data_IF_239423162621
#
_entry.id   IF_239423162621
#
_cell.length_a   1.000
_cell.length_b   1.000
_cell.length_c   1.000
_cell.angle_alpha   90.00
_cell.angle_beta   90.00
_cell.angle_gamma   90.00
#
_symmetry.space_group_name_H-M   'P 1'
#
loop_
_entity.id
_entity.type
_entity.pdbx_description
1 polymer ?
#
# COMPACT_ATOMS: atom_id res chain seq x y z
N UNK A 1 9.38 7.87 11.64
CA UNK A 1 8.28 6.73 12.16
C UNK A 1 7.36 5.86 11.26
N UNK A 2 7.68 6.26 9.75
CA UNK A 2 6.73 5.90 8.81
C UNK A 2 7.99 4.72 8.54
N UNK A 3 9.17 3.94 8.63
CA UNK A 3 10.01 2.80 8.19
C UNK A 3 9.01 1.64 8.45
N UNK A 4 8.85 0.71 7.34
CA UNK A 4 8.53 -0.61 7.73
C UNK A 4 6.78 -0.23 7.21
N UNK A 5 5.82 0.71 7.39
CA UNK A 5 4.75 0.89 6.79
C UNK A 5 4.80 1.11 5.30
N UNK A 6 5.53 1.49 4.66
CA UNK A 6 5.87 1.46 3.39
C UNK A 6 4.41 1.01 2.57
N UNK A 7 3.93 -0.28 2.47
CA UNK A 7 3.00 -0.78 2.21
C UNK A 7 1.91 0.03 2.82
N UNK A 8 1.31 0.75 3.77
CA UNK A 8 0.11 1.60 4.51
C UNK A 8 -0.16 2.60 3.63
N UNK A 9 0.80 3.36 2.61
CA UNK A 9 1.18 4.42 2.13
C UNK A 9 0.39 4.52 1.11
N UNK A 10 -0.22 5.41 0.99
CA UNK A 10 -0.84 5.92 -0.44
C UNK A 10 -0.61 7.51 -0.43
N UNK A 11 -0.03 7.72 -1.83
CA UNK A 11 0.79 9.60 -2.29
C UNK A 11 -0.58 9.74 -3.29
N UNK A 12 -1.05 10.85 -2.68
CA UNK A 12 -2.02 11.81 -3.75
C UNK A 12 -1.55 12.82 -4.23
N UNK A 13 -1.38 13.22 -5.50
CA UNK A 13 -0.81 14.10 -6.17
C UNK A 13 -1.66 15.10 -6.34
N UNK A 14 -2.62 15.79 -5.64
CA UNK A 14 -3.75 16.58 -5.47
C UNK A 14 -3.79 17.88 -6.58
N UNK A 15 -4.96 18.14 -6.94
CA UNK A 15 -4.88 19.60 -7.62
C UNK A 15 -4.35 19.51 -8.78
N UNK A 16 -3.73 18.24 -9.80
CA UNK A 16 -3.24 18.26 -11.18
C UNK A 16 -4.06 19.15 -11.95
N UNK A 17 -5.39 19.23 -11.92
CA UNK A 17 -6.09 20.26 -13.07
C UNK A 17 -5.54 21.45 -13.03
N UNK A 18 -5.34 22.00 -12.15
CA UNK A 18 -4.20 23.53 -11.75
C UNK A 18 -3.22 23.53 -12.71
N UNK A 19 -2.82 22.78 -13.48
CA UNK A 19 -1.57 23.04 -14.25
C UNK A 19 -1.51 22.24 -15.68
N UNK A 20 -1.04 22.57 -16.56
CA UNK A 20 -0.89 21.94 -18.00
C UNK A 20 -0.17 20.62 -18.11
N UNK A 21 -0.28 19.89 -18.90
CA UNK A 21 -0.11 18.57 -19.12
C UNK A 21 1.75 18.18 -18.72
N UNK A 22 2.03 19.31 -19.61
CA UNK A 22 3.62 19.36 -19.43
C UNK A 22 4.36 19.71 -18.09
N UNK A 23 3.85 21.03 -17.14
CA UNK A 23 3.95 21.04 -16.41
C UNK A 23 3.54 19.49 -14.82
N UNK A 24 2.67 19.26 -15.21
CA UNK A 24 2.27 18.00 -14.08
C UNK A 24 2.88 17.23 -14.41
N UNK A 25 3.72 16.90 -15.74
CA UNK A 25 4.67 15.58 -15.88
C UNK A 25 6.10 15.92 -14.88
N UNK A 26 6.17 17.25 -15.75
CA UNK A 26 7.51 17.57 -14.67
C UNK A 26 7.48 17.59 -13.11
N UNK A 27 6.76 18.05 -12.73
CA UNK A 27 5.75 17.90 -11.40
C UNK A 27 6.12 16.23 -10.45
N UNK A 28 5.15 15.70 -11.22
CA UNK A 28 5.02 14.33 -11.26
C UNK A 28 6.82 13.89 -11.06
N UNK A 29 7.57 14.17 -12.32
CA UNK A 29 8.90 13.50 -11.70
C UNK A 29 9.38 13.91 -10.52
N UNK A 30 10.00 14.93 -10.14
CA UNK A 30 10.11 16.05 -9.21
C UNK A 30 9.38 14.89 -8.01
N UNK A 31 8.89 14.89 -8.00
CA UNK A 31 7.88 14.14 -6.75
C UNK A 31 8.21 12.51 -6.69
N UNK A 32 8.69 11.93 -7.95
CA UNK A 32 9.18 10.68 -7.88
C UNK A 32 10.52 10.44 -7.66
N UNK A 33 11.19 11.66 -8.10
CA UNK A 33 12.87 11.29 -7.75
C UNK A 33 12.70 11.83 -6.19
N UNK A 34 12.19 12.81 -5.49
CA UNK A 34 12.31 12.91 -3.82
C UNK A 34 11.49 12.15 -3.38
N UNK A 35 10.71 10.90 -3.80
CA UNK A 35 10.25 10.15 -2.78
C UNK A 35 11.38 8.66 -3.28
N UNK A 36 12.06 8.51 -4.29
CA UNK A 36 12.79 7.81 -4.20
C UNK A 36 14.32 8.07 -3.63
N UNK A 37 14.49 9.10 -2.48
CA UNK A 37 15.67 9.27 -2.05
C UNK A 37 14.57 9.16 -0.84
N UNK A 38 13.76 9.45 -0.49
CA UNK A 38 13.09 9.22 1.15
C UNK A 38 13.12 7.66 1.69
N UNK A 39 12.32 7.51 0.60
CA UNK A 39 11.62 5.82 0.68
C UNK A 39 13.23 4.78 0.54
N UNK A 40 13.24 4.32 1.39
CA UNK A 40 14.75 3.40 1.61
C UNK A 40 14.04 1.84 0.80
N UNK A 41 13.12 1.75 -0.16
CA UNK A 41 12.85 0.57 -0.48
C UNK A 41 13.30 0.89 -2.29
N UNK A 42 13.47 -0.30 -2.72
CA UNK A 42 13.62 -0.90 -4.03
C UNK A 42 12.43 -0.94 -4.77
N UNK A 43 11.07 -1.18 -3.92
CA UNK A 43 9.64 -0.61 -4.76
C UNK A 43 9.02 0.75 -4.88
N UNK A 44 8.74 0.82 -5.96
CA UNK A 44 8.41 2.32 -6.42
C UNK A 44 6.73 2.45 -6.26
N UNK A 45 6.81 3.43 -5.02
CA UNK A 45 5.42 4.12 -4.76
C UNK A 45 4.55 3.95 -5.67
N UNK A 46 3.17 4.10 -5.61
CA UNK A 46 2.14 3.84 -6.36
C UNK A 46 1.91 5.80 -5.70
N UNK A 47 1.80 6.16 -6.84
CA UNK A 47 0.85 7.90 -6.61
C UNK A 47 -0.48 7.79 -7.95
N UNK A 48 -1.34 8.27 -6.98
CA UNK A 48 -2.71 8.72 -7.34
C UNK A 48 -3.07 9.88 -8.36
N UNK A 49 -3.33 10.24 -8.99
CA UNK A 49 -3.12 12.09 -9.71
C UNK A 49 -4.09 12.55 -9.96
N UNK A 50 -4.65 13.51 -9.50
CA UNK A 50 -6.30 14.00 -9.64
C UNK A 50 -6.55 15.27 -8.79
N UNK A 51 -8.16 15.87 -8.95
CA UNK A 51 -8.36 17.11 -8.44
C UNK A 51 -9.30 16.12 -7.39
N UNK A 52 -9.57 15.63 -6.49
CA UNK A 52 -10.69 14.94 -5.38
C UNK A 52 -11.15 16.51 -4.93
N UNK A 53 -12.07 16.94 -5.68
CA UNK A 53 -13.49 17.82 -5.29
C UNK A 53 -14.15 17.63 -6.56
N UNK A 54 -15.19 18.77 -5.69
CA UNK A 54 -16.53 18.69 -6.56
C UNK A 54 -16.95 19.86 -7.48
N UNK A 55 -15.85 20.39 -7.55
CA UNK A 55 -15.77 21.78 -8.87
C UNK A 55 -15.43 21.54 -10.21
N UNK A 56 -15.70 22.23 -10.91
CA UNK A 56 -15.14 21.83 -12.74
C UNK A 56 -13.60 22.17 -13.01
N UNK A 57 -13.36 20.54 -13.86
CA UNK A 57 -11.75 20.73 -13.86
C UNK A 57 -11.26 22.40 -14.98
N UNK A 58 -9.90 23.14 -13.91
CA UNK A 58 -9.40 24.02 -14.52
C UNK A 58 -8.81 23.62 -16.13
N UNK A 59 -8.04 22.93 -16.14
CA UNK A 59 -7.78 21.71 -17.50
C UNK A 59 -8.01 20.77 -17.14
N UNK A 60 -9.08 20.83 -18.23
CA UNK A 60 -9.64 19.03 -19.29
C UNK A 60 -9.58 17.62 -19.62
N UNK A 61 -7.87 18.65 -20.53
CA UNK A 61 -7.14 17.45 -21.62
C UNK A 61 -6.56 16.23 -20.38
N UNK A 62 -6.77 16.11 -19.50
CA UNK A 62 -5.83 15.17 -18.48
C UNK A 62 -7.36 14.07 -17.73
N UNK A 63 -8.66 14.76 -18.04
CA UNK A 63 -9.44 14.63 -17.21
C UNK A 63 -9.73 13.01 -17.06
N UNK A 64 -9.55 12.01 -18.54
CA UNK A 64 -9.67 10.57 -18.13
C UNK A 64 -8.68 10.12 -17.18
N UNK A 65 -7.54 10.60 -17.29
CA UNK A 65 -6.47 10.08 -16.38
C UNK A 65 -6.70 10.69 -14.56
N UNK A 66 -7.30 12.00 -14.65
CA UNK A 66 -7.68 12.08 -13.31
C UNK A 66 -9.14 11.06 -12.70
N UNK A 67 -9.74 10.73 -13.81
CA UNK A 67 -10.74 9.90 -13.50
C UNK A 67 -10.66 8.82 -13.34
N UNK A 68 -9.57 8.16 -13.72
CA UNK A 68 -9.29 6.61 -13.71
C UNK A 68 -8.31 6.45 -12.65
N UNK A 69 -7.49 7.53 -11.84
CA UNK A 69 -6.88 7.21 -11.60
C UNK A 69 -7.89 7.34 -9.70
N UNK A 70 -8.69 7.98 -9.86
CA UNK A 70 -9.63 8.55 -8.55
C UNK A 70 -10.13 7.35 -8.57
N UNK A 71 -10.84 6.35 -9.61
CA UNK A 71 -11.49 4.92 -9.68
C UNK A 71 -10.42 3.84 -8.78
N UNK A 72 -8.71 4.56 -9.02
CA UNK A 72 -8.03 3.21 -8.89
C UNK A 72 -7.93 3.38 -6.93
N UNK A 73 -8.11 4.85 -6.98
CA UNK A 73 -7.96 4.95 -5.34
C UNK A 73 -9.53 4.30 -4.91
N UNK A 74 -10.21 4.83 -4.81
CA UNK A 74 -11.61 4.41 -4.09
C UNK A 74 -11.55 2.89 -4.09
N UNK A 75 -11.25 2.03 -5.43
CA UNK A 75 -11.45 0.74 -5.64
C UNK A 75 -10.58 0.17 -4.01
N UNK A 76 -9.15 0.97 -4.40
CA UNK A 76 -7.76 0.35 -3.14
C UNK A 76 -8.77 0.76 -1.68
N UNK A 77 -9.08 1.91 -1.69
CA UNK A 77 -9.71 2.23 -0.50
C UNK A 77 -10.72 1.20 0.19
N UNK A 78 -11.93 0.77 -1.03
CA UNK A 78 -13.09 -0.02 -0.83
C UNK A 78 -12.01 -1.52 -0.26
N UNK A 79 -11.40 -1.78 -0.84
CA UNK A 79 -10.62 -2.67 -0.32
C UNK A 79 -9.74 -3.21 1.22
N UNK A 80 -9.81 -2.07 1.71
CA UNK A 80 -9.18 -1.97 2.88
C UNK A 80 -9.79 -2.65 4.40
N UNK A 81 -11.12 -2.80 4.52
CA UNK A 81 -11.44 -3.66 4.68
C UNK A 81 -11.32 -5.24 5.03
N UNK A 82 -11.33 -5.13 3.28
CA UNK A 82 -11.19 -6.91 3.36
C UNK A 82 -9.75 -7.26 3.29
N UNK A 83 -8.83 -6.22 3.34
CA UNK A 83 -7.51 -6.77 3.47
C UNK A 83 -6.82 -6.04 5.22
N UNK A 84 -7.86 -6.51 5.75
CA UNK A 84 -7.82 -5.62 7.72
C UNK A 84 -7.35 -6.88 7.88
N UNK A 85 -7.91 -7.98 8.00
CA UNK A 85 -7.54 -9.10 8.17
C UNK A 85 -6.55 -10.04 8.08
N UNK A 86 -5.82 -9.59 6.90
CA UNK A 86 -4.81 -9.89 6.63
C UNK A 86 -3.83 -9.19 7.31
N UNK A 87 -3.37 -8.05 7.25
CA UNK A 87 -2.94 -7.38 8.03
C UNK A 87 -2.64 -7.16 9.24
N UNK A 88 -3.43 -7.38 9.54
CA UNK A 88 -3.76 -7.80 11.22
C UNK A 88 -2.74 -9.38 11.84
N UNK A 89 -3.22 -10.22 10.88
CA UNK A 89 -2.39 -11.29 10.97
C UNK A 89 -1.11 -11.13 10.58
N UNK A 90 -0.50 -10.57 9.47
CA UNK A 90 0.88 -9.87 9.45
C UNK A 90 1.54 -9.25 10.70
N UNK A 91 1.01 -8.56 11.36
CA UNK A 91 1.44 -7.62 11.75
C UNK A 91 1.24 -7.96 13.55
N UNK A 92 0.47 -9.19 13.65
CA UNK A 92 0.59 -10.16 14.61
C UNK A 92 1.65 -11.59 14.03
N UNK A 93 2.34 -12.16 12.96
CA UNK A 93 3.60 -12.62 12.99
C UNK A 93 4.53 -11.49 12.80
N UNK A 94 4.64 -10.67 12.69
CA UNK A 94 5.98 -9.25 13.19
C UNK A 94 6.08 -9.27 14.19
N UNK A 95 5.04 -9.05 15.27
CA UNK A 95 5.42 -9.24 16.67
C UNK A 95 5.61 -10.16 17.41
N UNK A 96 5.20 -11.76 17.33
CA UNK A 96 5.33 -12.61 17.45
C UNK A 96 6.61 -13.03 17.65
N UNK A 97 7.61 -13.01 16.24
CA UNK A 97 9.20 -12.86 15.81
C UNK A 97 9.62 -12.07 17.13
N UNK A 98 9.39 -10.78 17.09
CA UNK A 98 9.81 -9.77 17.72
C UNK A 98 10.09 -10.20 19.25
N UNK A 99 8.67 -10.62 19.41
CA UNK A 99 8.90 -11.15 21.13
C UNK A 99 9.78 -12.51 21.55
N UNK A 100 9.77 -13.11 20.18
CA UNK A 100 10.44 -14.39 20.43
C UNK A 100 11.97 -14.01 20.25
N UNK A 101 12.75 -12.93 19.78
CA UNK A 101 14.14 -12.66 19.83
C UNK A 101 13.93 -11.40 21.14
N UNK A 102 13.20 -10.76 21.61
CA UNK A 102 13.30 -10.33 22.68
C UNK A 102 13.67 -10.96 24.33
N UNK A 103 12.64 -11.95 24.18
CA UNK A 103 12.36 -13.43 24.76
C UNK A 103 14.25 -14.19 25.03
N UNK A 104 15.16 -14.27 23.80
CA UNK A 104 16.29 -14.75 23.89
C UNK A 104 17.49 -13.56 24.38
N UNK A 105 16.98 -12.43 23.85
CA UNK A 105 18.17 -11.38 24.50
C UNK A 105 17.62 -10.98 26.02
N UNK A 106 16.47 -11.23 26.56
CA UNK A 106 16.63 -11.23 28.34
C UNK A 106 17.44 -12.27 28.44
N UNK A 107 17.23 -13.47 28.19
CA UNK A 107 17.50 -14.95 29.17
C UNK A 107 18.73 -14.83 28.53
N UNK A 108 19.80 -14.60 27.30
CA UNK A 108 20.48 -14.33 26.76
C UNK A 108 21.82 -13.70 28.23
N UNK A 109 21.05 -12.08 28.57
CA UNK A 109 21.28 -11.06 29.75
C UNK A 109 21.38 -11.91 30.95
N UNK A 110 19.82 -12.38 31.25
CA UNK A 110 20.18 -13.03 32.60
C UNK A 110 20.81 -14.42 33.03
N UNK A 111 21.23 -15.26 31.88
CA UNK A 111 22.50 -16.40 31.90
C UNK A 111 23.32 -15.82 31.82
N UNK A 112 24.40 -14.68 31.45
CA UNK A 112 25.55 -14.30 31.82
C UNK A 112 25.96 -13.20 33.14
N UNK A 113 24.40 -13.20 33.57
CA UNK A 113 24.74 -12.31 35.46
C UNK A 113 25.34 -12.91 36.42
N UNK A 114 26.14 -12.66 37.17
CA UNK A 114 26.63 -13.14 38.19
C UNK A 114 25.44 -12.83 39.73
N UNK A 115 25.94 -14.43 39.85
CA UNK A 115 24.60 -14.18 41.52
C UNK A 115 25.09 -13.45 42.50
N UNK A 116 26.42 -13.09 42.54
CA UNK A 116 26.59 -12.54 43.93
C UNK A 116 27.45 -11.16 43.96
N UNK A 117 28.52 -11.32 43.02
CA UNK A 117 29.32 -9.93 43.15
C UNK A 117 29.35 -9.37 41.77
N UNK A 118 29.81 -7.81 41.60
CA UNK A 118 30.28 -7.21 40.08
C UNK A 118 28.91 -7.35 39.36
N UNK A 119 27.63 -7.14 39.70
CA UNK A 119 26.42 -6.92 39.28
C UNK A 119 26.26 -5.74 38.27
N UNK A 120 26.88 -4.63 38.81
CA UNK A 120 27.07 -3.26 38.15
C UNK A 120 27.93 -3.37 36.80
N UNK A 121 28.73 -3.68 37.38
CA UNK A 121 30.19 -3.81 36.25
C UNK A 121 29.93 -4.79 35.25
N UNK A 122 29.24 -5.81 35.54
CA UNK A 122 28.52 -6.68 34.39
C UNK A 122 27.56 -6.24 33.35
N UNK A 123 26.36 -5.64 34.18
CA UNK A 123 25.52 -5.05 33.60
C UNK A 123 25.77 -3.68 32.24
N UNK A 124 27.07 -2.65 33.06
CA UNK A 124 27.12 -1.95 31.94
C UNK A 124 27.88 -2.21 30.54
N UNK A 125 28.42 -3.72 30.88
CA UNK A 125 29.44 -4.45 29.81
C UNK A 125 28.56 -5.09 28.89
N UNK A 126 27.68 -5.42 29.56
CA UNK A 126 26.59 -6.24 28.60
C UNK A 126 26.05 -5.38 27.95
N UNK A 127 25.61 -4.42 28.51
CA UNK A 127 24.74 -3.37 27.46
C UNK A 127 25.91 -2.83 26.54
N UNK A 128 27.28 -2.78 26.66
CA UNK A 128 28.14 -1.71 25.57
C UNK A 128 28.22 -2.68 24.49
N UNK A 129 28.27 -4.07 24.86
CA UNK A 129 28.50 -5.31 24.12
C UNK A 129 27.51 -6.10 23.36
N UNK A 130 25.95 -5.38 23.63
CA UNK A 130 24.42 -5.46 22.89
C UNK A 130 24.80 -6.13 21.54
N UNK A 131 25.58 -5.35 20.32
CA UNK A 131 25.77 -5.82 19.20
C UNK A 131 26.53 -7.17 19.24
N UNK A 132 27.37 -7.43 19.84
CA UNK A 132 28.11 -8.75 19.69
C UNK A 132 26.72 -9.69 20.35
N UNK A 133 25.93 -9.48 21.50
CA UNK A 133 25.07 -10.67 22.02
C UNK A 133 23.89 -10.61 20.65
N UNK A 134 23.69 -9.71 20.08
CA UNK A 134 22.78 -10.25 18.75
C UNK A 134 23.24 -10.39 17.98
N UNK A 135 24.21 -10.50 17.42
CA UNK A 135 25.27 -11.07 16.40
C UNK A 135 25.86 -12.91 16.57
N UNK A 136 25.80 -13.30 17.75
CA UNK A 136 25.68 -14.44 18.65
C UNK A 136 24.30 -14.95 18.09
N UNK A 137 22.75 -14.13 18.99
CA UNK A 137 21.78 -14.88 18.62
C UNK A 137 21.63 -15.15 17.98
N UNK A 138 21.75 -14.38 16.60
CA UNK A 138 21.44 -14.57 14.87
C UNK A 138 21.76 -15.55 14.74
N UNK A 139 23.46 -16.25 14.57
CA UNK A 139 23.93 -17.28 14.34
C UNK A 139 23.35 -18.15 14.95
N UNK A 140 23.31 -18.68 16.47
CA UNK A 140 22.68 -19.59 17.11
C UNK A 140 21.16 -20.58 16.82
N UNK A 141 20.77 -19.02 16.46
CA UNK A 141 18.97 -19.19 16.45
C UNK A 141 18.46 -18.75 15.09
N UNK A 142 19.60 -18.50 14.04
CA UNK A 142 19.05 -18.28 12.48
C UNK A 142 18.08 -16.93 12.39
N UNK A 143 18.13 -16.23 13.16
CA UNK A 143 17.18 -14.99 13.20
C UNK A 143 17.46 -14.40 11.95
N UNK A 144 16.72 -13.52 11.63
CA UNK A 144 16.87 -12.38 10.47
C UNK A 144 17.19 -11.01 11.25
N UNK A 145 18.14 -10.58 10.53
CA UNK A 145 18.65 -9.03 11.49
C UNK A 145 17.29 -7.80 11.63
N UNK A 146 16.55 -8.23 10.55
CA UNK A 146 15.61 -7.49 10.64
C UNK A 146 14.52 -7.55 11.88
N UNK A 147 14.39 -8.61 12.80
CA UNK A 147 13.62 -8.96 13.69
C UNK A 147 14.14 -8.68 14.59
N UNK A 148 15.53 -7.90 15.15
CA UNK A 148 15.96 -7.25 16.26
C UNK A 148 15.42 -6.06 16.24
N UNK A 149 15.35 -6.18 17.74
CA UNK A 149 14.78 -4.24 18.00
C UNK A 149 16.14 -3.60 17.79
N UNK A 150 15.78 -1.80 17.63
CA UNK A 150 16.86 -1.18 17.48
C UNK A 150 17.77 -1.32 18.74
N UNK A 151 19.33 -1.14 17.89
CA UNK A 151 19.78 -1.41 19.14
C UNK A 151 20.47 -0.27 20.42
N UNK A 152 20.33 1.19 19.82
CA UNK A 152 20.28 2.22 20.95
C UNK A 152 19.17 2.26 21.53
N UNK A 153 18.51 2.04 21.10
CA UNK A 153 16.72 1.74 22.04
C UNK A 153 16.67 1.15 22.78
N UNK A 154 17.28 0.03 22.69
CA UNK A 154 17.55 -1.16 23.41
C UNK A 154 18.34 -1.24 24.78
N UNK A 155 19.83 -0.49 24.31
CA UNK A 155 20.67 -0.20 25.35
C UNK A 155 19.97 0.67 26.64
N UNK A 156 18.97 1.81 25.83
CA UNK A 156 19.03 3.09 26.35
C UNK A 156 17.75 2.72 27.75
N UNK A 157 16.85 1.17 27.20
CA UNK A 157 15.61 0.77 28.22
C UNK A 157 16.40 -0.07 29.01
N UNK A 158 17.39 -1.16 28.41
CA UNK A 158 17.94 -1.98 29.64
C UNK A 158 18.95 -1.11 30.77
N UNK A 159 18.95 0.24 30.28
CA UNK A 159 19.98 0.86 31.65
C UNK A 159 18.87 1.29 32.47
N UNK A 160 18.09 1.26 32.58
CA UNK A 160 16.60 1.19 33.85
C UNK A 160 16.27 -0.09 34.46
N UNK A 161 16.58 -1.18 33.83
CA UNK A 161 15.75 -2.69 33.98
C UNK A 161 17.24 -3.03 34.77
N UNK A 162 16.61 -4.15 35.72
CA UNK A 162 17.79 -4.88 36.94
C UNK A 162 17.64 -6.02 36.28
N UNK A 163 18.48 -6.51 35.45
CA UNK A 163 18.99 -8.11 35.51
C UNK A 163 18.91 -8.99 35.96
N UNK A 164 19.12 -8.69 37.17
CA UNK A 164 18.85 -10.00 38.47
C UNK A 164 17.25 -10.47 38.41
N UNK A 165 16.42 -9.69 38.24
CA UNK A 165 15.08 -10.16 37.76
C UNK A 165 14.67 -10.18 36.78
N UNK A 166 15.26 -10.78 35.64
CA UNK A 166 15.01 -11.21 34.39
C UNK A 166 14.58 -12.83 35.10
N UNK A 167 14.10 -12.97 33.58
CA UNK A 167 13.28 -14.88 33.78
C UNK A 167 14.27 -15.29 32.81
N UNK A 168 14.46 -16.25 33.30
CA UNK A 168 15.35 -17.63 32.35
C UNK A 168 14.45 -18.00 31.17
N UNK A 169 14.89 -18.30 30.04
CA UNK A 169 13.98 -18.47 28.77
C UNK A 169 13.01 -19.75 29.53
N UNK A 170 11.76 -19.67 29.24
CA UNK A 170 11.20 -21.12 29.06
C UNK A 170 10.54 -21.41 27.80
N UNK A 171 11.41 -22.92 27.83
CA UNK A 171 11.37 -23.44 26.39
C UNK A 171 9.98 -23.92 25.84
N UNK A 172 9.07 -24.17 26.67
CA UNK A 172 7.43 -24.89 26.36
C UNK A 172 6.82 -22.95 26.33
N UNK A 173 7.24 -21.83 26.36
CA UNK A 173 6.47 -20.79 25.91
C UNK A 173 7.09 -20.56 24.10
N UNK A 174 8.23 -20.98 24.25
CA UNK A 174 8.86 -20.83 22.63
C UNK A 174 8.00 -21.82 21.47
N UNK A 175 8.01 -22.96 22.42
CA UNK A 175 7.78 -24.39 21.12
C UNK A 175 5.87 -23.47 21.36
N UNK A 176 5.59 -23.17 21.82
CA UNK A 176 3.68 -22.73 21.94
C UNK A 176 4.35 -21.47 20.38
N UNK A 177 4.49 -20.48 20.71
CA UNK A 177 5.02 -19.47 19.55
C UNK A 177 5.66 -19.92 18.03
N UNK A 178 6.28 -21.03 18.23
CA UNK A 178 7.01 -21.75 16.54
C UNK A 178 5.74 -22.27 16.12
N UNK A 179 4.83 -23.21 16.97
CA UNK A 179 3.75 -23.97 16.82
C UNK A 179 2.90 -22.86 15.87
N UNK A 180 2.42 -22.05 17.11
CA UNK A 180 1.84 -20.88 16.59
C UNK A 180 2.04 -20.48 14.42
N UNK A 181 3.65 -20.03 14.79
CA UNK A 181 3.78 -19.91 13.63
C UNK A 181 4.13 -20.54 12.36
N UNK A 182 3.55 -21.74 12.76
CA UNK A 182 4.46 -22.95 11.48
C UNK A 182 3.02 -23.63 11.20
N UNK A 183 2.32 -23.61 11.92
CA UNK A 183 0.87 -24.68 11.85
C UNK A 183 -0.37 -23.71 11.79
N UNK A 184 -0.64 -22.84 12.60
CA UNK A 184 -1.73 -22.03 12.96
C UNK A 184 -1.89 -20.98 12.14
N UNK A 185 -0.62 -20.15 11.89
CA UNK A 185 -1.09 -19.19 10.76
C UNK A 185 -1.10 -19.71 9.67
N UNK A 186 -0.89 -20.79 9.29
CA UNK A 186 -0.89 -21.58 7.78
C UNK A 186 -2.17 -21.63 7.40
N UNK A 187 -3.53 -22.69 8.82
CA UNK A 187 -4.42 -23.07 9.05
C UNK A 187 -5.34 -21.49 8.50
N UNK A 188 -5.16 -20.31 9.45
CA UNK A 188 -5.75 -18.86 9.15
C UNK A 188 -5.86 -18.56 7.49
N UNK A 189 -4.82 -19.02 7.28
CA UNK A 189 -4.24 -17.86 5.92
C UNK A 189 -5.26 -18.93 4.54
N UNK A 190 -5.49 -20.21 5.00
CA UNK A 190 -6.16 -21.12 4.40
C UNK A 190 -7.73 -20.75 4.67
N UNK A 191 -8.08 -19.47 5.13
CA UNK A 191 -9.52 -19.81 5.58
C UNK A 191 -9.83 -18.08 5.04
N UNK A 192 -9.33 -17.50 4.45
CA UNK A 192 -9.25 -15.70 4.23
C UNK A 192 -9.80 -15.87 3.29
N UNK A 193 -9.21 -16.72 2.16
CA UNK A 193 -10.08 -16.45 0.61
C UNK A 193 -11.44 -17.30 0.96
N UNK A 194 -11.89 -18.06 1.98
CA UNK A 194 -13.03 -18.30 2.25
C UNK A 194 -14.15 -17.73 2.98
N UNK A 195 -13.59 -16.45 3.35
CA UNK A 195 -14.38 -15.77 4.38
C UNK A 195 -14.59 -14.75 2.93
N UNK A 196 -13.40 -13.67 2.17
CA UNK A 196 -13.88 -13.22 1.29
C UNK A 196 -14.72 -13.42 0.30
N UNK A 197 -14.82 -14.67 -0.24
CA UNK A 197 -15.92 -15.14 -1.13
C UNK A 197 -17.54 -15.32 -0.41
N UNK A 198 -17.49 -15.36 0.98
CA UNK A 198 -18.94 -15.54 1.30
C UNK A 198 -19.25 -14.21 2.12
N UNK A 199 -18.37 -13.09 1.87
CA UNK A 199 -18.62 -11.37 2.51
C UNK A 199 -18.69 -10.63 1.33
N UNK A 200 -18.79 -11.65 0.27
CA UNK A 200 -19.79 -10.88 -1.10
C UNK A 200 -20.68 -10.25 -1.23
N UNK A 201 -21.77 -9.72 -0.25
CA UNK A 201 -22.89 -9.52 -0.37
C UNK A 201 -23.10 -8.20 -0.46
N UNK A 202 -21.69 -7.54 0.53
CA UNK A 202 -21.91 -6.03 0.44
C UNK A 202 -20.78 -5.77 0.17
N UNK A 203 -20.19 -4.26 -0.13
CA UNK A 203 -19.53 -3.85 -0.18
C UNK A 203 -18.98 -2.93 1.42
N UNK A 204 -17.97 -3.14 2.31
CA UNK A 204 -18.08 -2.36 3.49
C UNK A 204 -18.14 -0.85 3.31
N UNK A 205 -17.74 -0.57 2.29
CA UNK A 205 -17.72 1.16 2.28
C UNK A 205 -18.58 1.38 1.03
N UNK A 206 -20.13 2.22 1.60
CA UNK A 206 -21.01 2.18 0.54
C UNK A 206 -21.67 3.97 1.24
N UNK A 207 -22.03 4.53 0.08
CA UNK A 207 -22.70 5.65 0.40
C UNK A 207 -21.29 6.87 -0.33
N UNK A 208 -21.74 8.36 -0.54
CA UNK A 208 -21.26 9.41 -0.92
C UNK A 208 -20.49 8.97 -2.15
N UNK A 209 -19.00 9.40 -2.19
CA UNK A 209 -18.33 9.60 -3.51
C UNK A 209 -17.97 7.93 -3.89
N UNK A 210 -18.15 6.60 -3.03
CA UNK A 210 -18.11 5.49 -3.81
C UNK A 210 -19.41 4.79 -4.52
N UNK A 211 -20.41 5.85 -4.46
CA UNK A 211 -21.97 5.13 -5.48
C UNK A 211 -21.21 5.55 -6.82
N UNK A 212 -21.17 4.79 -7.99
CA UNK A 212 -20.64 4.70 -9.01
C UNK A 212 -19.46 3.88 -9.63
N UNK A 213 -18.51 3.75 -7.85
CA UNK A 213 -17.46 3.44 -8.76
C UNK A 213 -17.36 1.76 -9.25
N UNK A 214 -17.04 1.90 -10.60
CA UNK A 214 -17.25 0.54 -11.97
C UNK A 214 -18.25 0.37 -11.92
N UNK A 215 -19.12 1.79 -11.79
CA UNK A 215 -20.96 1.75 -12.14
C UNK A 215 -21.01 1.49 -13.93
N UNK A 216 -20.78 0.64 -14.59
CA UNK A 216 -20.91 0.44 -16.16
C UNK A 216 -22.31 0.46 -16.52
N UNK A 217 -23.19 0.31 -15.43
CA UNK A 217 -24.69 0.40 -15.86
C UNK A 217 -25.34 1.33 -15.65
N UNK A 218 -25.20 2.20 -14.99
CA UNK A 218 -25.94 3.85 -14.98
C UNK A 218 -25.49 4.25 -16.24
N UNK A 219 -26.55 4.79 -17.20
CA UNK A 219 -25.65 6.15 -18.06
C UNK A 219 -24.81 7.33 -17.43
N UNK A 220 -24.54 7.17 -16.73
CA UNK A 220 -23.78 8.72 -16.33
C UNK A 220 -22.31 7.59 -15.71
N UNK A 221 -22.25 6.47 -15.88
CA UNK A 221 -21.18 5.58 -15.71
C UNK A 221 -19.40 6.00 -15.71
N UNK A 222 -18.76 5.03 -15.41
CA UNK A 222 -17.36 5.96 -15.86
C UNK A 222 -17.16 5.51 -17.44
N UNK A 223 -16.31 5.89 -18.19
CA UNK A 223 -16.41 5.86 -19.41
C UNK A 223 -17.86 6.04 -20.15
N UNK A 224 -18.66 6.63 -19.78
CA UNK A 224 -19.84 6.89 -20.94
C UNK A 224 -20.06 8.54 -20.77
N UNK A 225 -20.66 8.74 -22.06
CA UNK A 225 -21.06 10.48 -22.16
C UNK A 225 -20.99 10.49 -23.83
N UNK A 226 -20.53 11.97 -23.66
CA UNK A 226 -20.87 12.54 -25.04
C UNK A 226 -19.62 11.94 -26.10
N UNK A 227 -20.45 11.32 -27.88
CA UNK A 227 -19.74 10.76 -28.57
C UNK A 227 -19.69 9.42 -28.26
N UNK A 228 -19.10 8.87 -26.98
CA UNK A 228 -18.45 7.46 -26.78
C UNK A 228 -19.80 6.33 -26.85
N UNK A 229 -20.44 6.44 -26.52
CA UNK A 229 -21.94 5.70 -26.66
C UNK A 229 -22.77 6.04 -28.13
N UNK A 230 -22.38 6.95 -28.57
CA UNK A 230 -23.06 7.22 -30.34
C UNK A 230 -23.43 6.07 -31.15
N UNK A 231 -24.38 5.40 -31.33
CA UNK A 231 -23.96 4.30 -31.94
C UNK A 231 -24.31 2.65 -30.92
N UNK A 232 -24.62 3.29 -29.57
CA UNK A 232 -24.13 1.95 -29.06
C UNK A 232 -25.63 1.04 -29.21
N UNK A 233 -25.73 -0.10 -29.87
CA UNK A 233 -26.27 -0.78 -30.27
C UNK A 233 -27.25 -0.80 -31.68
N UNK A 234 -26.81 0.16 -32.56
CA UNK A 234 -26.55 0.31 -33.55
C UNK A 234 -26.54 -0.63 -34.56
N UNK A 235 -26.89 -1.38 -35.60
CA UNK A 235 -26.27 -2.55 -36.51
C UNK A 235 -25.35 -2.01 -37.39
N UNK A 236 -25.28 -0.40 -37.90
CA UNK A 236 -24.64 0.16 -39.01
C UNK A 236 -23.81 1.86 -38.33
N UNK A 237 -23.19 1.72 -39.21
CA UNK A 237 -22.83 3.62 -38.99
C UNK A 237 -23.66 4.58 -38.62
N UNK A 238 -23.59 4.79 -37.56
CA UNK A 238 -25.09 5.83 -37.11
C UNK A 238 -24.72 6.88 -37.97
N UNK A 239 -23.74 7.32 -38.77
CA UNK A 239 -23.89 9.12 -39.69
C UNK A 239 -24.30 8.45 -40.78
N UNK A 240 -24.96 6.95 -41.59
CA UNK A 240 -25.21 6.42 -42.34
C UNK A 240 -26.46 7.14 -42.41
N UNK A 241 -27.59 7.45 -41.41
CA UNK A 241 -28.46 7.79 -41.70
C UNK A 241 -29.16 9.40 -41.90
N UNK A 242 -27.66 10.01 -42.09
CA UNK A 242 -27.74 11.66 -42.11
C UNK A 242 -26.61 11.90 -43.20
N UNK A 243 -26.06 10.85 -43.96
CA UNK A 243 -24.72 10.91 -44.69
C UNK A 243 -25.40 11.53 -46.32
N UNK A 244 -26.39 11.52 -46.46
CA UNK A 244 -26.96 11.49 -47.61
C UNK A 244 -26.63 13.69 -47.83
N UNK A 245 -27.03 14.51 -46.36
CA UNK A 245 -27.28 15.64 -45.93
C UNK A 245 -25.53 16.23 -46.00
N UNK A 246 -24.69 15.84 -45.26
CA UNK A 246 -23.28 15.42 -45.45
C UNK A 246 -22.61 15.42 -46.88
N UNK A 247 -22.83 14.45 -47.57
CA UNK A 247 -22.82 14.31 -48.79
C UNK A 247 -22.71 15.66 -49.85
N UNK A 248 -24.22 16.01 -49.30
CA UNK A 248 -24.95 17.16 -50.63
C UNK A 248 -23.95 18.55 -49.94
N UNK A 249 -23.31 18.67 -48.87
CA UNK A 249 -22.69 20.29 -48.39
C UNK A 249 -21.36 19.86 -48.63
N UNK A 250 -20.21 18.46 -49.01
CA UNK A 250 -19.78 18.00 -49.57
C UNK A 250 -19.38 18.56 -50.68
N UNK A 251 -20.21 17.80 -51.77
CA UNK A 251 -20.08 18.32 -53.01
C UNK A 251 -20.36 19.70 -53.57
N UNK A 252 -21.51 20.32 -52.47
CA UNK A 252 -21.01 21.75 -52.75
C UNK A 252 -20.03 22.62 -52.64
N UNK A 253 -19.05 22.07 -51.98
CA UNK A 253 -17.73 22.58 -51.75
C UNK A 253 -16.69 22.27 -52.81
N UNK A 254 -16.68 21.78 -53.68
CA UNK A 254 -15.86 21.66 -54.36
C UNK A 254 -15.13 20.47 -54.15
N UNK A 255 -15.11 19.25 -54.05
CA UNK A 255 -13.94 18.35 -53.62
C UNK A 255 -13.03 17.61 -55.01
N UNK A 256 -11.80 17.67 -54.73
CA UNK A 256 -11.19 16.97 -55.65
C UNK A 256 -10.68 15.80 -55.35
N UNK A 257 -10.83 15.23 -56.16
CA UNK A 257 -10.70 13.69 -56.23
C UNK A 257 -11.37 13.07 -54.81
N UNK A 258 -12.50 13.37 -54.67
CA UNK A 258 -13.04 13.10 -52.75
C UNK A 258 -12.66 13.73 -52.06
N UNK A 259 -12.05 14.88 -52.31
CA UNK A 259 -10.83 15.34 -51.11
C UNK A 259 -11.31 16.84 -50.88
N UNK A 260 -11.50 17.43 -49.73
CA UNK A 260 -11.78 18.69 -49.75
C UNK A 260 -10.07 19.28 -49.18
N UNK A 261 -9.95 20.34 -49.16
CA UNK A 261 -8.89 20.81 -48.78
C UNK A 261 -8.73 21.32 -46.99
N UNK A 262 -8.23 21.26 -46.59
CA UNK A 262 -8.15 21.85 -44.92
C UNK A 262 -8.13 23.33 -44.85
N UNK A 263 -7.97 23.85 -45.94
CA UNK A 263 -7.82 25.28 -45.76
C UNK A 263 -9.27 26.26 -46.14
#
# INVERSE_FOLDING_TARGET
>A
ALRGHDDKIRIVLNKADMIDHQQLMRVYGALMWSLGKVLQTPEVARVYIGSFWDQPLRYDVNRRLFEAEEQDLFKDMQSLPKNATLRKLNDLIKRARLAKVHAYIISALKKEMPSVFGKDGKKKELIKNLGQIYDQLQREHQISPGDFPDLKKMQESLAHHDFTKFNVLKPRLLEVVDKMLAEDIAKLMAMIPHEEVTSTIEPNIKGGAFEGVEDQISPFGYKRGEGIDAGAGEPEWIVNKERYKYDSIFESLGPTDGKITGA
#
